data_IF_451396424417
#
_entry.id   IF_451396424417
#
_cell.length_a   1.000
_cell.length_b   1.000
_cell.length_c   1.000
_cell.angle_alpha   90.00
_cell.angle_beta   90.00
_cell.angle_gamma   90.00
#
_symmetry.space_group_name_H-M   'P 1'
#
loop_
_entity.id
_entity.type
_entity.pdbx_description
1 polymer ?
#
# COMPACT_ATOMS: atom_id res chain seq x y z
N UNK A 1 53.75 32.55 38.58
CA UNK A 1 53.98 33.51 37.37
C UNK A 1 54.05 32.49 35.80
N UNK A 2 53.57 32.66 34.81
CA UNK A 2 54.00 32.81 33.74
C UNK A 2 54.85 31.78 32.79
N UNK A 3 53.99 31.91 32.40
CA UNK A 3 54.09 31.81 30.73
C UNK A 3 55.27 31.83 30.02
N UNK A 4 55.47 31.25 28.64
CA UNK A 4 54.40 30.44 27.24
C UNK A 4 55.85 30.32 26.61
N UNK A 5 54.95 28.95 25.66
CA UNK A 5 55.05 28.96 23.98
C UNK A 5 54.85 27.93 23.09
N UNK A 6 54.11 27.84 22.81
CA UNK A 6 53.31 27.36 20.99
C UNK A 6 54.66 26.52 20.21
N UNK A 7 54.01 25.36 20.04
CA UNK A 7 53.94 25.26 18.51
C UNK A 7 52.98 24.30 18.08
N UNK A 8 52.33 24.16 17.41
CA UNK A 8 51.54 23.00 16.89
C UNK A 8 51.52 23.23 15.05
N UNK A 9 50.91 22.29 14.35
CA UNK A 9 50.68 20.57 14.18
C UNK A 9 51.49 20.15 12.89
N UNK A 10 51.57 18.83 12.48
CA UNK A 10 50.03 18.53 11.82
C UNK A 10 49.53 17.02 12.18
N UNK A 11 48.18 17.15 11.62
CA UNK A 11 46.87 15.74 12.00
C UNK A 11 47.59 14.75 10.88
N UNK A 12 46.64 13.42 10.46
CA UNK A 12 45.65 13.16 11.28
C UNK A 12 45.87 11.14 11.66
N UNK A 13 44.93 10.49 11.97
CA UNK A 13 44.18 9.67 11.32
C UNK A 13 43.08 9.47 12.56
N UNK A 14 42.01 9.22 12.22
CA UNK A 14 40.63 9.11 12.82
C UNK A 14 40.29 7.70 13.15
N UNK A 15 39.86 7.05 13.48
CA UNK A 15 38.62 6.46 14.20
C UNK A 15 37.67 6.47 15.12
N UNK A 16 36.53 7.07 14.47
CA UNK A 16 35.25 6.60 14.43
C UNK A 16 34.82 6.36 16.15
N UNK A 17 33.73 7.51 16.40
CA UNK A 17 33.07 7.67 17.63
C UNK A 17 31.93 6.41 16.93
N UNK A 18 31.05 5.65 17.49
CA UNK A 18 30.33 4.65 17.31
C UNK A 18 29.00 5.75 17.85
N UNK A 19 28.23 6.27 16.50
CA UNK A 19 27.18 7.53 16.73
C UNK A 19 26.07 6.50 16.73
N UNK A 20 25.42 6.26 17.74
CA UNK A 20 23.90 6.40 17.82
C UNK A 20 22.81 6.94 16.84
N UNK A 21 21.82 5.87 15.99
CA UNK A 21 21.13 6.43 14.94
C UNK A 21 20.52 7.72 15.01
N UNK A 22 20.35 8.85 14.77
CA UNK A 22 20.38 10.05 14.95
C UNK A 22 18.71 9.66 14.05
N UNK A 23 17.41 9.70 15.00
CA UNK A 23 16.24 10.27 14.01
C UNK A 23 16.12 10.97 13.66
N UNK A 24 16.59 11.26 11.92
CA UNK A 24 16.12 12.46 11.40
C UNK A 24 14.95 12.61 11.00
N UNK A 25 13.64 12.70 11.96
CA UNK A 25 12.47 13.26 11.57
C UNK A 25 12.78 14.22 10.43
N UNK A 26 12.68 13.59 9.04
CA UNK A 26 12.40 14.63 7.89
C UNK A 26 11.55 15.81 8.00
N UNK A 27 11.88 16.62 8.32
CA UNK A 27 11.19 17.94 8.83
C UNK A 27 10.96 18.50 7.01
N UNK A 28 9.85 17.96 6.22
CA UNK A 28 9.11 18.50 5.67
C UNK A 28 8.96 19.62 5.12
N UNK A 29 9.49 20.88 5.56
CA UNK A 29 9.17 21.95 5.69
C UNK A 29 9.57 23.26 5.27
N UNK A 30 10.47 22.29 4.28
CA UNK A 30 11.87 23.12 3.07
C UNK A 30 10.95 23.51 1.71
N UNK A 31 10.08 22.40 0.91
CA UNK A 31 9.44 22.30 0.39
C UNK A 31 8.45 23.02 -0.08
N UNK A 32 8.40 23.48 -0.88
CA UNK A 32 7.06 24.80 -1.58
C UNK A 32 6.43 23.73 -2.71
N UNK A 33 4.61 23.27 -2.41
CA UNK A 33 4.36 23.06 -3.13
C UNK A 33 4.30 23.40 -5.00
N UNK A 34 4.56 22.50 -5.89
CA UNK A 34 4.46 22.62 -6.89
C UNK A 34 3.57 23.61 -8.01
N UNK A 35 3.05 24.28 -6.59
CA UNK A 35 2.06 25.71 -7.04
C UNK A 35 1.99 26.22 -5.95
N UNK A 36 3.34 27.20 -6.67
CA UNK A 36 4.02 28.44 -6.04
C UNK A 36 3.44 29.52 -5.46
N UNK A 37 1.73 29.28 -5.55
CA UNK A 37 1.42 29.92 -4.85
C UNK A 37 0.21 29.47 -3.47
N UNK A 38 0.64 28.48 -3.17
CA UNK A 38 0.01 27.41 -2.18
C UNK A 38 1.11 27.18 -0.92
N UNK A 39 1.03 27.48 0.44
CA UNK A 39 1.40 26.90 1.24
C UNK A 39 0.74 25.16 1.58
N UNK A 40 1.78 24.58 2.36
CA UNK A 40 1.36 23.05 2.55
C UNK A 40 0.75 22.82 3.74
N UNK A 41 0.49 24.18 4.76
CA UNK A 41 -0.61 24.47 5.85
C UNK A 41 -1.85 24.65 4.71
N UNK A 42 -2.01 25.53 3.83
CA UNK A 42 -3.38 25.23 2.85
C UNK A 42 -3.64 24.03 2.55
N UNK A 43 -2.93 23.14 1.80
CA UNK A 43 -2.72 22.37 1.51
C UNK A 43 -3.61 20.96 2.37
N UNK A 44 -2.86 21.16 3.60
CA UNK A 44 -3.41 20.54 4.58
C UNK A 44 -4.66 19.90 5.12
N UNK A 45 -4.97 21.39 4.59
CA UNK A 45 -6.21 22.27 5.27
C UNK A 45 -7.83 21.81 4.38
N UNK A 46 -7.26 21.62 2.55
CA UNK A 46 -8.49 21.90 1.53
C UNK A 46 -8.14 21.37 0.52
N UNK A 47 -6.83 20.45 0.87
CA UNK A 47 -7.50 18.76 -0.12
C UNK A 47 -7.11 17.87 0.49
N UNK A 48 -7.85 16.99 -0.35
CA UNK A 48 -8.29 15.42 -0.14
C UNK A 48 -6.73 14.86 0.84
N UNK A 49 -7.09 13.46 1.35
CA UNK A 49 -6.06 13.26 2.20
C UNK A 49 -6.25 11.39 1.78
N UNK A 50 -5.33 10.83 1.83
CA UNK A 50 -5.52 9.40 0.92
C UNK A 50 -4.74 8.77 1.98
N UNK A 51 -5.00 7.64 2.73
CA UNK A 51 -4.51 6.73 3.59
C UNK A 51 -4.37 5.37 3.00
N UNK A 52 -3.04 4.95 2.95
CA UNK A 52 -2.43 3.49 3.13
C UNK A 52 -2.21 2.81 3.78
N UNK A 53 -2.85 1.92 4.77
CA UNK A 53 -2.73 1.23 5.95
C UNK A 53 -2.38 -0.21 5.16
N UNK A 54 -1.21 -0.63 5.67
CA UNK A 54 -1.03 -2.05 5.87
C UNK A 54 -1.46 -3.25 7.19
N UNK A 55 -2.63 -3.65 6.28
CA UNK A 55 -3.60 -4.47 7.24
C UNK A 55 -2.72 -5.65 8.48
N UNK A 56 -1.74 -6.29 7.33
CA UNK A 56 -0.54 -7.41 7.69
C UNK A 56 0.53 -7.45 8.76
N UNK A 57 0.83 -5.77 8.45
CA UNK A 57 1.86 -5.20 9.16
C UNK A 57 1.28 -4.14 10.58
N UNK A 58 0.07 -3.80 10.67
CA UNK A 58 -0.63 -2.46 11.62
C UNK A 58 -2.25 -3.24 11.32
N UNK A 59 -2.01 -4.73 12.10
CA UNK A 59 -3.82 -5.17 11.77
C UNK A 59 -4.11 -4.87 12.97
N UNK A 60 -5.86 -5.07 13.13
CA UNK A 60 -6.38 -4.63 13.82
C UNK A 60 -6.16 -5.10 15.49
N UNK A 61 -5.89 -4.10 15.99
CA UNK A 61 -5.59 -4.99 17.95
C UNK A 61 -6.71 -5.72 18.54
N UNK A 62 -6.32 -7.03 19.03
CA UNK A 62 -7.12 -7.76 19.82
C UNK A 62 -8.15 -7.06 20.52
N UNK A 63 -9.76 -7.37 20.41
CA UNK A 63 -10.81 -6.75 21.14
C UNK A 63 -11.36 -5.74 20.79
N UNK A 64 -11.03 -5.01 19.49
CA UNK A 64 -11.32 -3.77 18.69
C UNK A 64 -12.26 -3.98 17.40
N UNK A 65 -13.24 -3.42 17.48
CA UNK A 65 -14.54 -3.58 16.39
C UNK A 65 -13.56 -2.94 14.57
N UNK A 66 -13.24 -3.52 13.62
CA UNK A 66 -12.45 -3.38 12.69
C UNK A 66 -13.34 -2.38 12.33
N UNK A 67 -14.96 -2.08 12.46
CA UNK A 67 -15.97 -0.87 11.83
C UNK A 67 -15.40 0.03 12.35
N UNK A 68 -14.67 0.33 13.87
CA UNK A 68 -14.07 1.61 13.98
C UNK A 68 -12.96 2.41 13.43
N UNK A 69 -12.21 1.36 12.44
CA UNK A 69 -11.42 1.98 12.35
C UNK A 69 -11.04 3.08 10.97
N UNK A 70 -12.12 3.30 10.44
CA UNK A 70 -12.09 4.19 9.24
C UNK A 70 -12.68 5.48 10.38
N UNK A 71 -13.34 5.55 10.95
CA UNK A 71 -14.08 6.51 12.47
C UNK A 71 -12.29 7.12 12.93
N UNK A 72 -11.97 5.89 13.90
CA UNK A 72 -10.60 6.30 14.69
C UNK A 72 -9.43 7.81 13.11
N UNK A 73 -9.52 6.51 12.57
CA UNK A 73 -8.58 7.73 11.37
C UNK A 73 -8.78 8.84 10.78
N UNK A 74 -10.25 9.29 10.58
CA UNK A 74 -10.43 10.36 10.12
C UNK A 74 -10.67 10.97 11.32
N UNK A 75 -11.55 10.96 12.58
CA UNK A 75 -11.02 11.59 13.87
C UNK A 75 -9.42 12.06 13.95
N UNK A 76 -8.66 11.47 14.07
CA UNK A 76 -7.12 11.40 14.21
C UNK A 76 -7.27 12.81 12.59
N UNK A 77 -7.19 12.32 11.82
CA UNK A 77 -6.94 13.47 10.65
C UNK A 77 -7.50 14.47 10.64
N UNK A 78 -9.05 14.61 11.26
CA UNK A 78 -9.80 15.98 11.55
C UNK A 78 -8.84 17.08 12.60
N UNK A 79 -8.28 16.15 14.07
CA UNK A 79 -8.09 16.84 15.42
C UNK A 79 -6.39 17.42 14.79
N UNK A 80 -6.10 16.77 13.60
CA UNK A 80 -4.63 17.19 12.90
C UNK A 80 -4.48 18.70 12.30
N UNK A 81 -5.84 19.17 11.73
CA UNK A 81 -6.28 19.73 10.65
C UNK A 81 -6.36 19.22 9.37
N UNK A 82 -6.49 18.49 9.15
CA UNK A 82 -6.51 17.54 8.14
C UNK A 82 -8.54 17.96 7.39
N UNK A 83 -8.92 18.67 6.80
CA UNK A 83 -10.22 18.61 6.53
C UNK A 83 -10.80 18.12 5.36
N UNK A 84 -10.11 18.04 4.15
CA UNK A 84 -10.63 17.29 2.80
C UNK A 84 -11.20 16.10 2.95
N UNK A 85 -11.88 15.53 2.09
CA UNK A 85 -12.13 14.21 2.36
C UNK A 85 -11.08 13.19 2.41
N UNK A 86 -11.31 11.92 3.45
CA UNK A 86 -10.33 11.13 3.43
C UNK A 86 -10.71 10.23 2.68
N UNK A 87 -9.84 9.41 1.85
CA UNK A 87 -9.99 8.11 1.37
C UNK A 87 -8.90 7.27 1.86
N UNK A 88 -9.09 5.90 2.39
CA UNK A 88 -8.67 5.21 3.06
C UNK A 88 -8.74 3.78 2.56
N UNK A 89 -7.48 3.17 1.98
CA UNK A 89 -7.37 1.88 1.27
C UNK A 89 -6.11 0.58 2.05
N UNK A 90 -6.70 -0.26 2.46
CA UNK A 90 -6.01 -0.85 3.08
C UNK A 90 -5.06 -2.60 1.79
N UNK A 91 -4.39 -2.28 2.24
CA UNK A 91 -2.75 -2.99 1.44
C UNK A 91 -2.94 -4.53 2.26
N UNK A 92 -2.03 -5.49 1.69
CA UNK A 92 -1.89 -6.60 2.18
C UNK A 92 -1.98 -7.44 1.08
N UNK A 93 -1.70 -8.67 2.06
CA UNK A 93 -1.79 -10.04 1.77
C UNK A 93 -3.47 -10.51 2.03
N UNK A 94 -4.26 -10.34 1.48
CA UNK A 94 -5.96 -10.32 2.39
C UNK A 94 -5.99 -11.68 2.84
N UNK A 95 -4.98 -12.71 1.69
CA UNK A 95 -5.61 -13.73 2.18
C UNK A 95 -5.33 -14.37 3.49
N UNK A 96 -4.41 -13.73 4.35
CA UNK A 96 -3.92 -13.75 5.92
C UNK A 96 -4.87 -13.33 6.63
N UNK A 97 -5.18 -12.55 6.48
CA UNK A 97 -6.47 -11.63 7.06
C UNK A 97 -7.69 -11.96 7.52
N UNK A 98 -8.10 -12.25 8.72
CA UNK A 98 -9.29 -12.75 8.82
C UNK A 98 -10.79 -12.62 8.04
N UNK A 99 -11.74 -13.04 7.69
CA UNK A 99 -12.73 -12.83 6.87
C UNK A 99 -13.63 -11.93 7.54
N UNK A 100 -14.15 -12.02 8.58
CA UNK A 100 -14.81 -11.50 9.16
C UNK A 100 -14.21 -9.99 9.72
N UNK A 101 -13.04 -9.69 9.50
CA UNK A 101 -12.27 -8.67 9.90
C UNK A 101 -12.31 -7.42 8.18
N UNK A 102 -11.93 -8.36 7.41
CA UNK A 102 -11.71 -7.72 6.13
C UNK A 102 -13.08 -7.33 5.82
N UNK A 103 -14.44 -7.98 6.42
CA UNK A 103 -15.71 -7.77 5.75
C UNK A 103 -16.29 -6.46 6.34
N UNK A 104 -15.78 -6.25 7.72
CA UNK A 104 -16.15 -5.13 8.66
C UNK A 104 -15.25 -4.21 8.37
N UNK A 105 -14.43 -4.09 7.63
CA UNK A 105 -12.86 -3.09 6.82
C UNK A 105 -13.92 -2.42 5.94
N UNK A 106 -14.24 -3.49 4.92
CA UNK A 106 -15.06 -3.02 3.40
C UNK A 106 -16.42 -2.47 3.54
N UNK A 107 -17.23 -2.83 4.55
CA UNK A 107 -18.59 -2.04 5.06
C UNK A 107 -18.31 -0.51 5.05
N UNK A 108 -17.41 -0.12 5.36
CA UNK A 108 -17.19 0.81 6.18
C UNK A 108 -16.52 2.03 4.87
N UNK A 109 -16.57 1.19 4.02
CA UNK A 109 -15.74 2.35 3.00
C UNK A 109 -14.58 2.43 2.42
N UNK A 110 -13.71 0.88 3.30
CA UNK A 110 -12.22 1.52 3.14
C UNK A 110 -12.10 0.56 1.74
N UNK A 111 -11.58 0.89 1.36
CA UNK A 111 -10.79 0.13 -0.33
C UNK A 111 -9.70 -1.06 0.22
N UNK A 112 -10.02 -2.38 -0.64
CA UNK A 112 -8.98 -3.31 -0.65
C UNK A 112 -8.13 -3.75 -1.64
N UNK A 113 -7.08 -3.21 -1.17
CA UNK A 113 -5.86 -3.82 -1.97
C UNK A 113 -4.88 -4.78 -1.97
N UNK A 114 -5.15 -6.43 -2.63
CA UNK A 114 -4.53 -7.53 -2.70
C UNK A 114 -2.98 -7.33 -3.24
N UNK A 115 -1.84 -6.90 -1.97
CA UNK A 115 -0.54 -6.78 -2.34
C UNK A 115 0.91 -7.84 -2.42
N UNK A 116 0.44 -8.95 -2.98
CA UNK A 116 1.11 -10.27 -1.71
C UNK A 116 2.74 -10.46 -2.14
N UNK A 117 3.02 -9.27 -3.17
CA UNK A 117 4.75 -9.62 -3.33
C UNK A 117 5.42 -8.68 -2.54
N UNK A 118 4.89 -7.85 -1.38
CA UNK A 118 4.95 -7.47 -0.18
C UNK A 118 5.85 -5.94 -0.56
N UNK A 119 6.90 -5.62 -0.18
CA UNK A 119 7.32 -4.04 -0.14
C UNK A 119 6.74 -3.33 -1.89
N UNK A 120 7.70 -4.01 -2.78
CA UNK A 120 7.70 -3.63 -4.19
C UNK A 120 6.38 -3.30 -4.59
N UNK A 121 5.42 -4.18 -4.54
CA UNK A 121 3.77 -3.63 -5.00
C UNK A 121 2.95 -2.81 -4.12
N UNK A 122 3.77 -2.37 -2.66
CA UNK A 122 2.98 -1.35 -2.20
C UNK A 122 4.09 -0.10 -2.79
N UNK A 123 5.02 -0.10 -2.53
CA UNK A 123 5.55 1.19 -3.02
C UNK A 123 5.15 1.70 -4.97
N UNK A 124 4.85 0.14 -5.73
CA UNK A 124 4.65 0.54 -7.22
C UNK A 124 2.92 0.85 -6.94
N UNK A 125 2.19 0.63 -5.87
CA UNK A 125 1.03 0.88 -5.99
C UNK A 125 0.53 2.16 -5.79
N UNK A 126 1.72 2.83 -4.27
CA UNK A 126 1.60 4.29 -3.58
C UNK A 126 1.93 4.88 -5.15
N UNK A 127 3.04 4.56 -6.09
CA UNK A 127 3.93 4.97 -6.87
C UNK A 127 2.50 5.45 -7.86
N UNK A 128 2.03 4.67 -8.11
CA UNK A 128 0.76 4.75 -8.97
C UNK A 128 -0.56 5.73 -8.87
N UNK A 129 -0.41 5.69 -7.05
CA UNK A 129 -1.74 6.67 -6.46
C UNK A 129 -1.51 7.63 -6.93
N UNK A 130 -0.08 8.34 -6.39
CA UNK A 130 0.82 9.14 -6.60
C UNK A 130 0.63 10.00 -8.06
N UNK A 131 1.12 9.28 -9.15
CA UNK A 131 0.84 9.69 -10.49
C UNK A 131 -0.54 10.58 -11.36
N UNK A 132 -1.37 9.56 -10.34
CA UNK A 132 -2.55 9.30 -10.75
C UNK A 132 -3.95 10.58 -10.05
N UNK A 133 -2.86 11.06 -8.87
CA UNK A 133 -3.37 12.41 -8.06
C UNK A 133 -2.39 13.44 -8.46
N UNK A 134 -3.05 14.40 -7.83
CA UNK A 134 -2.96 15.56 -8.26
C UNK A 134 -1.44 15.85 -7.53
N UNK A 135 -0.95 17.03 -7.44
CA UNK A 135 0.46 17.50 -6.48
C UNK A 135 0.10 17.89 -5.20
N UNK A 136 -1.38 17.78 -5.22
CA UNK A 136 -1.78 18.93 -4.44
C UNK A 136 -2.23 18.15 -3.29
N UNK A 137 -2.06 16.57 -2.59
CA UNK A 137 -2.81 15.85 -2.04
C UNK A 137 -2.16 15.61 -0.51
N UNK A 138 -3.07 15.06 0.55
CA UNK A 138 -2.23 14.79 1.90
C UNK A 138 -2.13 13.23 1.80
N UNK A 139 -1.02 12.54 2.14
CA UNK A 139 -0.45 11.21 2.19
C UNK A 139 -0.28 10.56 3.30
N UNK A 140 -0.81 9.74 3.96
CA UNK A 140 -0.90 9.40 5.32
C UNK A 140 -0.61 7.80 5.48
N UNK A 141 0.40 6.85 5.51
CA UNK A 141 0.93 5.68 5.93
C UNK A 141 0.62 5.23 7.07
N UNK A 142 0.07 4.02 7.28
CA UNK A 142 0.30 3.22 8.54
C UNK A 142 0.82 1.66 8.29
N UNK A 143 2.04 1.52 8.34
CA UNK A 143 2.79 0.33 8.30
C UNK A 143 3.98 0.56 8.81
N UNK A 144 5.00 -0.48 8.87
CA UNK A 144 6.47 -1.31 9.50
C UNK A 144 7.21 0.14 9.20
N UNK A 145 7.73 0.81 9.86
CA UNK A 145 8.85 1.85 9.23
C UNK A 145 9.74 1.77 8.36
N UNK A 146 10.14 -0.05 8.48
CA UNK A 146 11.28 -0.47 7.49
C UNK A 146 11.07 -0.88 5.70
N UNK A 147 9.59 -1.25 5.82
CA UNK A 147 8.97 -1.61 4.37
C UNK A 147 8.96 0.08 3.97
N UNK A 148 8.13 1.19 3.98
CA UNK A 148 7.55 2.39 3.62
C UNK A 148 9.32 3.10 3.56
N UNK A 149 10.24 3.18 4.57
CA UNK A 149 11.20 3.97 4.38
C UNK A 149 12.04 4.45 2.78
N UNK A 150 11.97 3.44 1.93
CA UNK A 150 11.95 3.58 0.63
C UNK A 150 11.41 4.34 0.14
N UNK A 151 9.90 4.52 -0.28
CA UNK A 151 9.01 5.19 -0.53
C UNK A 151 9.18 6.55 -0.45
N UNK A 152 9.68 6.68 1.22
CA UNK A 152 9.75 8.24 2.13
C UNK A 152 11.07 9.36 1.18
N UNK A 153 11.65 8.69 0.68
CA UNK A 153 12.90 9.31 0.17
C UNK A 153 12.72 9.54 -1.59
N UNK A 154 11.36 9.45 -2.28
CA UNK A 154 10.87 9.79 -3.30
C UNK A 154 9.73 10.79 -2.99
N UNK A 155 8.95 10.84 -2.15
CA UNK A 155 7.65 11.37 -1.65
C UNK A 155 7.69 12.91 -1.50
N UNK A 156 8.71 13.14 -1.19
CA UNK A 156 8.97 14.73 -0.30
C UNK A 156 8.92 15.81 -1.75
N UNK A 157 7.88 16.82 -2.18
CA UNK A 157 8.10 17.16 -2.95
C UNK A 157 6.82 17.10 -4.11
N UNK A 158 6.22 15.84 -4.31
CA UNK A 158 4.75 15.73 -4.66
C UNK A 158 3.79 16.13 -4.18
N UNK A 159 3.72 15.70 -2.74
CA UNK A 159 2.23 15.61 -2.25
C UNK A 159 2.95 16.14 -0.18
N UNK A 160 1.84 16.60 0.48
CA UNK A 160 1.88 16.53 1.70
C UNK A 160 1.85 15.30 2.57
N UNK A 161 2.88 14.58 3.22
CA UNK A 161 3.36 13.69 4.02
C UNK A 161 2.81 14.32 5.41
N UNK A 162 2.03 13.64 6.10
CA UNK A 162 1.27 13.42 7.23
C UNK A 162 2.74 12.85 8.30
N UNK A 163 2.51 14.25 9.12
CA UNK A 163 3.64 14.19 10.08
C UNK A 163 3.62 13.20 10.92
N UNK A 164 4.98 12.05 11.48
CA UNK A 164 5.30 11.22 11.78
C UNK A 164 4.91 9.74 11.16
N UNK A 165 5.07 9.84 9.63
CA UNK A 165 4.93 9.03 8.84
C UNK A 165 6.52 8.10 9.09
N UNK A 166 6.99 7.01 8.97
CA UNK A 166 5.50 5.49 8.80
C UNK A 166 4.71 5.05 10.38
N UNK A 167 3.55 5.03 10.44
CA UNK A 167 3.21 5.07 11.70
C UNK A 167 3.27 3.44 12.13
N UNK A 168 3.69 2.73 12.87
CA UNK A 168 3.99 1.62 12.89
C UNK A 168 3.21 0.55 14.10
N UNK A 169 1.99 1.33 14.07
CA UNK A 169 0.62 0.77 14.75
C UNK A 169 -0.92 1.42 14.77
N UNK A 170 -2.09 0.43 14.71
CA UNK A 170 -3.34 1.32 14.68
C UNK A 170 -3.91 1.94 16.33
N UNK A 171 -3.06 1.52 17.89
CA UNK A 171 -3.16 1.56 18.51
C UNK A 171 -2.85 2.85 18.76
N UNK A 172 -2.52 3.99 18.16
CA UNK A 172 -2.18 5.72 18.63
C UNK A 172 -3.81 5.89 18.15
N UNK A 173 -4.90 5.53 17.01
CA UNK A 173 -6.18 5.93 17.03
C UNK A 173 -7.45 5.56 17.27
N UNK A 174 -6.96 4.67 18.54
CA UNK A 174 -7.83 4.06 19.70
C UNK A 174 -7.40 4.24 21.35
N UNK A 175 -6.62 5.73 21.25
CA UNK A 175 -6.68 6.19 22.37
C UNK A 175 -7.52 7.15 23.21
N UNK A 176 -7.80 6.74 23.99
CA UNK A 176 -9.16 7.79 24.15
C UNK A 176 -8.42 8.66 25.03
N UNK A 177 -8.39 9.88 24.05
CA UNK A 177 -8.70 11.19 24.10
C UNK A 177 -10.16 11.78 24.37
N UNK A 178 -10.79 12.43 25.49
CA UNK A 178 -10.94 12.36 26.67
C UNK A 178 -12.46 13.72 25.94
N UNK A 179 -12.41 13.57 24.54
CA UNK A 179 -13.88 14.09 23.87
C UNK A 179 -14.75 12.90 23.09
N UNK A 180 -15.93 12.88 23.93
CA UNK A 180 -17.08 12.34 22.78
C UNK A 180 -16.61 12.20 21.15
N UNK A 181 -16.54 11.12 20.36
CA UNK A 181 -16.57 11.06 19.43
C UNK A 181 -17.92 11.81 18.38
N UNK A 182 -18.08 13.36 19.36
CA UNK A 182 -18.81 14.38 18.37
C UNK A 182 -18.30 14.08 16.93
N UNK A 183 -19.54 13.51 15.86
CA UNK A 183 -19.70 13.40 14.53
C UNK A 183 -18.86 14.49 13.30
N UNK A 184 -17.55 13.53 13.25
CA UNK A 184 -16.42 13.77 13.11
C UNK A 184 -16.91 13.45 11.45
N UNK A 185 -17.33 14.32 10.91
CA UNK A 185 -17.89 14.07 9.75
C UNK A 185 -17.89 12.60 9.01
N UNK A 186 -19.16 12.12 9.22
CA UNK A 186 -19.95 10.85 8.68
C UNK A 186 -19.51 11.45 7.09
N UNK A 187 -18.37 10.04 6.24
CA UNK A 187 -18.46 10.14 5.06
C UNK A 187 -19.99 10.52 3.83
N UNK A 188 -19.75 11.39 3.37
CA UNK A 188 -21.07 11.68 2.70
C UNK A 188 -21.55 9.74 1.88
N UNK A 189 -22.99 9.59 2.12
CA UNK A 189 -23.68 8.50 2.06
C UNK A 189 -22.76 8.29 0.62
N UNK A 190 -22.06 7.35 0.38
CA UNK A 190 -21.52 6.85 -0.87
C UNK A 190 -20.08 7.06 -1.03
N UNK A 191 -18.87 6.40 -0.20
CA UNK A 191 -18.05 6.67 -0.12
C UNK A 191 -18.24 4.55 -1.01
N UNK A 192 -17.62 4.77 -2.17
CA UNK A 192 -18.08 3.36 -2.50
C UNK A 192 -17.03 2.48 -2.63
N UNK A 193 -16.62 1.41 -1.36
CA UNK A 193 -15.48 0.49 -1.29
C UNK A 193 -14.82 -0.22 -2.45
N UNK A 194 -13.89 -0.13 -3.06
CA UNK A 194 -13.52 -0.46 -4.19
C UNK A 194 -12.28 -1.93 -3.48
N UNK A 195 -12.29 -2.74 -4.41
CA UNK A 195 -11.05 -3.66 -4.26
C UNK A 195 -10.02 -4.18 -5.46
N UNK A 196 -9.01 -4.02 -5.24
CA UNK A 196 -8.03 -4.56 -6.70
C UNK A 196 -7.21 -5.37 -5.71
N UNK A 197 -6.67 -6.41 -7.09
CA UNK A 197 -5.91 -7.64 -6.78
C UNK A 197 -4.55 -7.30 -7.66
N UNK A 198 -3.25 -6.88 -7.36
CA UNK A 198 -2.04 -7.09 -8.08
C UNK A 198 -2.16 -8.67 -8.10
N UNK A 199 -2.23 -9.68 -7.65
CA UNK A 199 -1.87 -10.76 -8.65
C UNK A 199 -3.11 -11.21 -9.87
N UNK A 200 -3.94 -11.24 -9.45
CA UNK A 200 -4.74 -11.07 -10.79
C UNK A 200 -4.94 -9.86 -11.86
N UNK A 201 -4.30 -8.55 -11.59
CA UNK A 201 -4.58 -7.28 -12.02
C UNK A 201 -6.28 -6.83 -12.66
N UNK A 202 -6.88 -7.43 -11.27
CA UNK A 202 -8.23 -7.23 -11.36
C UNK A 202 -8.79 -5.93 -10.51
N UNK A 203 -9.98 -5.24 -11.07
CA UNK A 203 -10.30 -4.38 -10.60
C UNK A 203 -11.73 -4.50 -10.34
N UNK A 204 -12.56 -4.26 -9.62
CA UNK A 204 -14.39 -4.40 -8.96
C UNK A 204 -14.62 -3.02 -9.41
N UNK A 205 -15.48 -3.44 -9.74
CA UNK A 205 -16.64 -2.26 -9.61
C UNK A 205 -16.97 -1.66 -8.31
N UNK A 206 -17.37 -0.55 -8.31
CA UNK A 206 -17.42 0.00 -6.74
C UNK A 206 -18.59 -0.49 -6.12
N UNK A 207 -18.47 -0.84 -5.09
CA UNK A 207 -19.65 -1.41 -4.56
C UNK A 207 -20.08 -2.89 -4.85
N UNK A 208 -19.17 -3.35 -5.19
CA UNK A 208 -18.91 -4.97 -5.41
C UNK A 208 -18.98 -5.61 -3.61
N UNK A 209 -20.05 -6.53 -3.84
CA UNK A 209 -19.93 -7.74 -3.05
C UNK A 209 -18.76 -8.18 -2.30
N UNK A 210 -18.88 -7.79 -1.10
CA UNK A 210 -17.40 -8.09 -0.35
C UNK A 210 -17.44 -10.22 -0.53
N UNK A 211 -18.86 -10.96 -0.91
CA UNK A 211 -18.94 -12.05 -1.00
C UNK A 211 -18.24 -12.08 -2.43
N UNK A 212 -18.29 -11.62 -3.92
CA UNK A 212 -17.56 -11.73 -5.08
C UNK A 212 -15.84 -11.41 -4.54
N UNK A 213 -15.70 -10.63 -3.47
CA UNK A 213 -14.17 -10.13 -3.21
C UNK A 213 -13.86 -11.83 -2.74
N UNK A 214 -13.87 -12.30 -1.80
CA UNK A 214 -13.59 -13.54 -1.07
C UNK A 214 -14.07 -14.60 -1.90
N UNK A 215 -14.94 -14.91 -2.79
CA UNK A 215 -14.74 -15.61 -4.36
C UNK A 215 -13.70 -15.50 -4.95
N UNK A 216 -13.23 -14.64 -4.96
CA UNK A 216 -12.11 -14.37 -5.88
C UNK A 216 -10.46 -14.45 -5.40
N UNK A 217 -10.47 -14.16 -3.93
CA UNK A 217 -9.10 -14.32 -3.32
C UNK A 217 -9.15 -16.08 -3.24
N UNK A 218 -10.38 -17.00 -3.17
CA UNK A 218 -10.45 -18.59 -2.61
C UNK A 218 -10.18 -18.81 -3.59
N UNK A 219 -10.61 -18.61 -5.10
CA UNK A 219 -10.73 -18.98 -6.78
C UNK A 219 -9.75 -19.53 -6.89
N UNK A 220 -9.83 -20.56 -7.55
CA UNK A 220 -8.45 -21.37 -7.81
C UNK A 220 -7.51 -20.96 -8.92
N UNK A 221 -8.07 -20.28 -9.88
CA UNK A 221 -7.29 -19.07 -10.42
C UNK A 221 -6.60 -18.06 -9.96
N UNK A 222 -7.07 -17.81 -8.78
CA UNK A 222 -6.44 -16.69 -7.94
C UNK A 222 -5.38 -17.10 -6.82
N UNK A 223 -5.29 -18.30 -6.31
CA UNK A 223 -4.86 -19.11 -5.83
C UNK A 223 -3.48 -19.68 -6.31
N UNK A 224 -3.69 -20.22 -7.62
CA UNK A 224 -3.10 -20.87 -8.91
C UNK A 224 -1.81 -19.45 -9.06
N UNK A 225 -2.44 -18.22 -9.84
CA UNK A 225 -1.94 -17.35 -9.73
C UNK A 225 -0.54 -16.90 -9.22
N UNK A 226 -1.14 -16.83 -7.71
CA UNK A 226 -0.33 -16.49 -6.32
C UNK A 226 0.75 -17.44 -6.19
N UNK A 227 0.69 -18.91 -6.28
CA UNK A 227 1.35 -19.77 -5.97
C UNK A 227 2.51 -19.88 -7.43
N UNK A 228 2.30 -18.84 -8.29
CA UNK A 228 3.13 -19.09 -9.82
C UNK A 228 3.77 -18.20 -9.11
N UNK A 229 3.44 -16.70 -8.81
CA UNK A 229 4.46 -15.80 -9.03
C UNK A 229 5.23 -15.74 -7.36
N UNK A 230 5.13 -16.93 -6.46
CA UNK A 230 5.92 -17.07 -5.43
C UNK A 230 7.34 -17.98 -6.39
N UNK A 231 7.22 -19.24 -7.13
CA UNK A 231 8.21 -19.58 -8.03
C UNK A 231 8.78 -19.08 -9.26
N UNK A 232 8.37 -17.74 -9.40
CA UNK A 232 8.64 -17.46 -10.38
C UNK A 232 8.90 -15.69 -10.59
N UNK A 233 8.95 -14.86 -9.95
CA UNK A 233 9.18 -13.30 -9.49
C UNK A 233 8.55 -12.54 -10.94
N UNK A 234 9.23 -13.16 -12.16
CA UNK A 234 9.39 -12.61 -13.67
C UNK A 234 9.02 -12.95 -14.43
N UNK A 235 7.48 -13.72 -14.26
CA UNK A 235 7.11 -14.42 -15.30
C UNK A 235 5.57 -13.74 -15.62
N UNK A 236 5.55 -12.64 -16.87
CA UNK A 236 4.44 -11.82 -17.22
C UNK A 236 3.17 -12.73 -17.29
N UNK A 237 2.02 -12.76 -16.74
CA UNK A 237 1.19 -13.29 -17.32
C UNK A 237 -0.02 -12.30 -18.33
N UNK A 238 0.19 -12.34 -19.64
CA UNK A 238 -0.56 -11.19 -20.58
C UNK A 238 -1.91 -12.33 -20.51
N UNK A 239 -2.87 -11.86 -20.23
CA UNK A 239 -4.74 -12.30 -20.52
C UNK A 239 -5.05 -11.04 -21.22
N UNK A 240 -5.53 -11.61 -22.26
CA UNK A 240 -6.79 -11.61 -23.09
C UNK A 240 -7.79 -11.46 -22.92
N UNK A 241 -8.55 -10.84 -22.29
CA UNK A 241 -9.72 -10.95 -21.72
C UNK A 241 -10.53 -11.26 -23.23
N UNK A 242 -10.87 -12.28 -23.22
CA UNK A 242 -12.29 -12.16 -24.50
C UNK A 242 -12.89 -10.87 -25.03
N UNK A 243 -12.96 -9.85 -25.68
CA UNK A 243 -13.77 -9.02 -25.78
C UNK A 243 -15.12 -9.55 -26.46
N UNK A 244 -15.77 -10.84 -25.86
CA UNK A 244 -17.25 -10.83 -25.67
C UNK A 244 -18.28 -10.03 -25.14
N UNK A 245 -19.26 -9.12 -25.53
CA UNK A 245 -20.03 -8.64 -25.22
C UNK A 245 -20.72 -8.94 -23.89
N UNK A 246 -21.21 -8.20 -22.80
CA UNK A 246 -21.87 -8.09 -21.84
C UNK A 246 -23.09 -9.51 -21.83
N UNK A 247 -22.20 -10.43 -20.50
CA UNK A 247 -23.37 -10.71 -19.19
C UNK A 247 -22.77 -10.69 -18.19
N UNK A 248 -23.66 -10.01 -17.34
CA UNK A 248 -23.39 -9.94 -16.12
C UNK A 248 -23.65 -11.15 -15.35
N UNK A 249 -22.60 -10.73 -13.96
CA UNK A 249 -23.04 -12.08 -12.99
C UNK A 249 -22.06 -13.44 -13.08
N UNK A 250 -21.24 -13.50 -14.01
CA UNK A 250 -20.30 -14.66 -14.02
C UNK A 250 -18.93 -14.32 -13.59
N UNK A 251 -18.75 -14.82 -12.26
CA UNK A 251 -17.29 -15.15 -11.69
C UNK A 251 -17.10 -16.78 -12.62
N UNK A 252 -16.87 -16.55 -13.47
CA UNK A 252 -16.78 -18.00 -13.91
C UNK A 252 -15.21 -17.87 -15.02
N UNK A 253 -14.50 -17.36 -14.33
CA UNK A 253 -13.35 -17.77 -14.92
C UNK A 253 -12.38 -19.06 -15.01
N UNK A 254 -12.89 -20.05 -16.13
CA UNK A 254 -12.28 -21.21 -16.23
C UNK A 254 -10.85 -21.09 -16.73
N UNK A 255 -10.09 -21.42 -15.80
CA UNK A 255 -8.15 -21.65 -16.00
C UNK A 255 -7.96 -22.29 -17.22
N UNK A 256 -8.79 -22.89 -18.01
CA UNK A 256 -8.14 -23.55 -19.73
C UNK A 256 -7.68 -22.45 -20.38
N UNK A 257 -8.51 -21.28 -20.50
CA UNK A 257 -8.39 -20.46 -21.15
C UNK A 257 -7.07 -19.03 -21.32
N UNK A 258 -6.30 -19.62 -19.88
CA UNK A 258 -5.40 -18.79 -19.74
C UNK A 258 -3.85 -18.91 -20.27
N UNK A 259 -3.33 -17.55 -21.11
CA UNK A 259 -1.90 -17.98 -21.90
C UNK A 259 -0.99 -17.61 -21.22
N UNK A 260 0.45 -17.82 -21.07
CA UNK A 260 1.46 -18.02 -20.65
C UNK A 260 2.34 -17.80 -21.75
N UNK A 261 3.75 -16.41 -21.43
CA UNK A 261 5.10 -16.79 -21.60
C UNK A 261 6.23 -16.89 -20.44
N UNK A 262 7.41 -17.78 -21.22
CA UNK A 262 8.46 -17.69 -20.09
C UNK A 262 9.31 -17.25 -20.19
N UNK A 263 9.42 -15.75 -19.43
CA UNK A 263 10.95 -15.04 -20.18
C UNK A 263 11.80 -15.60 -19.46
N UNK A 264 12.23 -16.38 -18.76
CA UNK A 264 13.42 -17.00 -18.23
C UNK A 264 13.79 -18.30 -19.57
N UNK A 265 13.20 -18.69 -20.47
CA UNK A 265 13.51 -19.69 -21.40
C UNK A 265 13.79 -19.06 -22.61
N UNK A 266 15.04 -19.17 -23.22
CA UNK A 266 15.47 -18.43 -24.44
C UNK A 266 14.89 -18.47 -25.78
N UNK A 267 13.50 -18.81 -25.61
CA UNK A 267 12.46 -19.04 -26.77
C UNK A 267 11.21 -18.28 -26.46
N UNK A 268 10.86 -17.51 -25.49
CA UNK A 268 9.73 -16.66 -25.45
C UNK A 268 8.65 -18.40 -25.15
N UNK A 269 8.90 -19.20 -24.22
CA UNK A 269 7.83 -20.55 -24.49
C UNK A 269 6.80 -20.21 -23.72
N UNK A 270 5.89 -20.44 -24.69
CA UNK A 270 4.46 -20.05 -24.40
C UNK A 270 3.91 -20.97 -24.27
N UNK A 271 2.75 -21.33 -23.08
CA UNK A 271 1.88 -22.26 -23.61
C UNK A 271 0.28 -21.78 -23.02
N UNK A 272 -0.43 -22.73 -22.87
CA UNK A 272 -1.89 -22.12 -22.31
C UNK A 272 -2.69 -23.55 -21.43
N UNK A 273 -3.12 -23.01 -20.63
CA UNK A 273 -4.10 -23.75 -18.98
C UNK A 273 -2.53 -23.75 -18.20
N UNK A 274 -3.05 -23.45 -17.15
CA UNK A 274 -2.13 -23.80 -15.63
C UNK A 274 -1.49 -24.84 -15.69
N UNK A 275 -2.16 -26.41 -15.74
CA UNK A 275 -1.29 -27.46 -15.53
C UNK A 275 -0.12 -27.30 -16.69
N UNK A 276 -0.06 -27.16 -17.63
CA UNK A 276 1.07 -27.21 -18.56
C UNK A 276 2.28 -25.99 -18.71
N UNK A 277 1.72 -24.84 -17.75
CA UNK A 277 3.16 -23.64 -17.31
C UNK A 277 3.30 -24.58 -16.50
N UNK A 278 2.74 -25.17 -14.89
CA UNK A 278 3.16 -25.91 -13.68
C UNK A 278 4.33 -27.20 -14.20
N UNK A 279 3.66 -27.80 -14.93
CA UNK A 279 4.64 -28.91 -15.63
C UNK A 279 6.10 -28.25 -16.53
N UNK A 280 5.65 -27.21 -17.46
CA UNK A 280 6.88 -26.74 -17.86
C UNK A 280 7.91 -25.52 -16.69
N UNK A 281 7.13 -25.10 -15.59
CA UNK A 281 8.19 -23.98 -14.57
C UNK A 281 8.87 -25.67 -13.25
N UNK A 282 8.18 -26.43 -13.19
CA UNK A 282 8.85 -27.60 -12.73
C UNK A 282 9.84 -28.74 -13.51
N UNK A 283 10.01 -29.10 -14.73
CA UNK A 283 10.83 -29.49 -15.54
C UNK A 283 12.16 -28.75 -15.29
N UNK A 284 12.90 -30.17 -15.41
CA UNK A 284 14.37 -30.34 -15.39
C UNK A 284 15.03 -28.94 -16.24
N UNK A 285 14.66 -28.47 -17.72
CA UNK A 285 14.99 -27.65 -18.73
C UNK A 285 15.23 -26.43 -17.89
N UNK A 286 13.67 -25.81 -17.49
CA UNK A 286 13.41 -25.08 -16.89
C UNK A 286 14.34 -24.79 -15.88
N UNK A 287 14.58 -25.56 -14.40
CA UNK A 287 15.19 -25.55 -13.42
C UNK A 287 17.26 -24.85 -13.21
N UNK A 288 17.09 -25.75 -15.12
CA UNK A 288 18.59 -25.43 -15.59
C UNK A 288 19.04 -23.79 -16.27
N UNK A 289 18.13 -22.89 -15.91
CA UNK A 289 18.36 -21.44 -16.51
C UNK A 289 18.11 -20.36 -15.35
#
# INVERSE_FOLDING_TARGET
EMEARNTAPPLPVDTVKVNSPVKKSLKLTNVLPPDNRLCWEDVKRTHDTIVVWDINTCPVPPGFDARMVSLHIRHFLFKKGYFGHVKIIAIGVLTDVPEDILGKVYITGIGLHNVPYGPSDTVEFVSELFNNSGPLLNVMVISNAKIFAYPATYLPGRCNLVQHFPYDSLQWFFRPDSGALEEAQSSPPGELASFFCSVCNYRSAPNTDFLCITKHLSGTYHQQKFCLSKIVPHVVFNFLADSGALEEDKCSETSESAFWICSVCSDNHHGQGFENFTTHVTSWPHKRK
#
